data_IF_263518549482
#
_entry.id   IF_263518549482
#
_cell.length_a   1.000
_cell.length_b   1.000
_cell.length_c   1.000
_cell.angle_alpha   90.00
_cell.angle_beta   90.00
_cell.angle_gamma   90.00
#
_symmetry.space_group_name_H-M   'P 1'
#
loop_
_entity.id
_entity.type
_entity.pdbx_description
1 polymer ?
#
# COMPACT_ATOMS: atom_id res chain seq x y z
N UNK A 1 -5.71 5.03 -15.58
CA UNK A 1 -5.87 4.30 -13.65
C UNK A 1 -4.28 4.08 -13.49
N UNK A 2 -4.01 3.86 -12.12
CA UNK A 2 -2.94 3.45 -11.45
C UNK A 2 -2.91 2.16 -11.14
N UNK A 3 -1.81 1.59 -11.36
CA UNK A 3 -2.26 -0.41 -10.96
C UNK A 3 -2.69 0.05 -9.21
N UNK A 4 -2.16 0.63 -7.83
CA UNK A 4 -3.09 1.39 -6.90
C UNK A 4 -4.30 1.53 -7.29
N UNK A 5 -4.88 2.33 -7.87
CA UNK A 5 -6.05 2.32 -8.53
C UNK A 5 -7.07 1.27 -8.23
N UNK A 6 -6.28 0.68 -9.21
CA UNK A 6 -6.79 -1.01 -9.98
C UNK A 6 -6.57 -1.69 -8.74
N UNK A 7 -6.34 -2.07 -7.74
CA UNK A 7 -6.32 -2.57 -6.50
C UNK A 7 -7.11 -2.26 -5.14
N UNK A 8 -7.23 -0.65 -5.47
CA UNK A 8 -8.32 -0.15 -4.62
C UNK A 8 -9.32 -0.89 -4.66
N UNK A 9 -9.65 -0.78 -6.65
CA UNK A 9 -10.86 -1.05 -7.13
C UNK A 9 -11.57 -2.25 -6.73
N UNK A 10 -10.72 -3.41 -7.13
CA UNK A 10 -11.07 -4.54 -6.60
C UNK A 10 -11.66 -4.89 -5.58
N UNK A 11 -10.86 -4.44 -4.34
CA UNK A 11 -11.06 -4.34 -2.60
C UNK A 11 -12.21 -3.47 -3.20
N UNK A 12 -12.23 -2.59 -3.42
CA UNK A 12 -13.50 -1.49 -3.18
C UNK A 12 -14.82 -2.31 -3.74
N UNK A 13 -14.61 -2.72 -4.64
CA UNK A 13 -16.02 -3.47 -5.40
C UNK A 13 -16.32 -5.03 -4.31
N UNK A 14 -15.50 -5.89 -3.99
CA UNK A 14 -15.89 -7.03 -3.33
C UNK A 14 -16.58 -6.92 -1.59
N UNK A 15 -15.91 -5.53 -1.46
CA UNK A 15 -16.84 -4.92 0.18
C UNK A 15 -17.82 -4.17 -0.26
N UNK A 16 -18.44 -3.86 -1.49
CA UNK A 16 -19.17 -3.11 -1.80
C UNK A 16 -20.50 -3.98 -2.15
N UNK A 17 -20.54 -4.95 -3.09
CA UNK A 17 -21.33 -6.33 -2.83
C UNK A 17 -21.75 -7.05 -1.52
N UNK A 18 -20.69 -7.49 -1.11
CA UNK A 18 -21.14 -7.46 0.54
C UNK A 18 -21.75 -6.32 1.18
N UNK A 19 -22.78 -5.40 0.58
CA UNK A 19 -23.34 -4.14 1.53
C UNK A 19 -22.71 -3.31 2.55
N UNK A 20 -21.38 -3.53 2.44
CA UNK A 20 -20.63 -2.78 3.63
C UNK A 20 -20.38 -1.00 3.56
N UNK A 21 -20.92 -0.36 4.08
CA UNK A 21 -21.20 1.10 4.22
C UNK A 21 -19.93 1.69 4.23
N UNK A 22 -18.63 0.84 4.39
CA UNK A 22 -17.70 1.14 5.36
C UNK A 22 -16.23 0.67 3.50
N UNK A 23 -16.99 0.17 2.76
CA UNK A 23 -16.12 -0.44 1.77
C UNK A 23 -14.85 0.27 1.17
N UNK A 24 -15.34 2.11 1.66
CA UNK A 24 -14.78 2.79 0.85
C UNK A 24 -13.11 2.93 1.72
N UNK A 25 -13.55 3.01 3.27
CA UNK A 25 -12.86 3.32 4.02
C UNK A 25 -11.62 1.76 4.15
N UNK A 26 -12.32 0.63 3.98
CA UNK A 26 -11.09 -0.64 3.70
C UNK A 26 -10.85 -0.53 3.00
N UNK A 27 -11.09 -0.08 1.51
CA UNK A 27 -10.36 -0.20 0.65
C UNK A 27 -8.79 0.64 0.21
N UNK A 28 -9.10 1.49 1.05
CA UNK A 28 -8.47 3.20 1.45
C UNK A 28 -6.92 2.59 2.46
N UNK A 29 -7.68 1.81 3.33
CA UNK A 29 -6.68 1.08 4.65
C UNK A 29 -5.87 0.38 3.59
N UNK A 30 -6.13 -0.88 3.12
CA UNK A 30 -5.64 -1.72 2.29
C UNK A 30 -4.73 -0.93 1.50
N UNK A 31 -4.88 -0.04 0.89
CA UNK A 31 -4.16 0.61 -0.07
C UNK A 31 -2.69 1.51 0.43
N UNK A 32 -2.94 2.62 1.81
CA UNK A 32 -2.48 2.84 2.39
C UNK A 32 -1.48 1.68 2.91
N UNK A 33 -1.88 0.39 3.79
CA UNK A 33 -0.97 -0.61 4.39
C UNK A 33 -0.31 -0.99 3.26
N UNK A 34 -0.83 -1.69 2.09
CA UNK A 34 0.00 -2.14 1.03
C UNK A 34 1.45 -1.17 0.55
N UNK A 35 0.86 0.09 0.56
CA UNK A 35 2.44 1.23 0.23
C UNK A 35 3.30 1.22 0.61
N UNK A 36 2.57 1.40 2.25
CA UNK A 36 3.77 0.96 3.18
C UNK A 36 4.75 -0.16 3.50
N UNK A 37 4.11 -1.31 3.23
CA UNK A 37 4.56 -2.72 3.53
C UNK A 37 5.79 -2.44 2.04
N UNK A 38 4.95 -2.16 1.04
CA UNK A 38 6.32 -2.02 0.01
C UNK A 38 7.22 -0.84 0.29
N UNK A 39 6.85 0.20 1.04
CA UNK A 39 7.76 1.38 1.10
C UNK A 39 8.69 0.54 2.19
N UNK A 40 8.26 -0.15 3.21
CA UNK A 40 9.07 -0.96 4.18
C UNK A 40 9.96 -1.97 3.63
N UNK A 41 9.78 -2.68 2.65
CA UNK A 41 10.26 -3.60 2.32
C UNK A 41 11.72 -3.15 1.10
N UNK A 42 11.30 -2.00 0.37
CA UNK A 42 12.63 -1.26 -0.21
C UNK A 42 13.04 -0.84 0.85
N UNK A 43 13.08 0.04 1.96
CA UNK A 43 13.40 0.79 2.97
C UNK A 43 14.81 -0.23 3.43
N UNK A 44 14.12 -1.42 3.23
CA UNK A 44 15.18 -2.70 4.44
C UNK A 44 15.90 -3.04 3.41
N UNK A 45 15.40 -3.32 2.16
CA UNK A 45 16.44 -3.97 1.13
C UNK A 45 17.59 -2.68 0.86
N UNK A 46 17.04 -1.33 0.47
CA UNK A 46 18.58 -0.32 0.76
C UNK A 46 19.32 -0.31 1.98
N UNK A 47 18.83 -0.24 3.22
CA UNK A 47 19.49 -0.71 4.07
C UNK A 47 20.81 -1.71 4.19
N UNK A 48 20.26 -2.87 3.90
CA UNK A 48 21.07 -3.95 3.44
C UNK A 48 21.76 -3.80 2.30
N UNK A 49 21.69 -3.12 1.37
CA UNK A 49 22.22 -2.98 0.13
C UNK A 49 23.50 -1.80 0.47
N UNK A 50 23.24 -0.70 1.05
CA UNK A 50 24.32 0.11 1.57
C UNK A 50 25.41 0.19 2.63
N UNK A 51 24.97 -0.67 3.27
CA UNK A 51 25.96 -1.84 4.50
C UNK A 51 26.71 -2.47 3.75
N UNK A 52 26.52 -3.02 2.38
CA UNK A 52 27.29 -3.93 1.76
C UNK A 52 28.36 -3.12 0.91
N UNK A 53 27.75 -1.88 0.85
CA UNK A 53 28.34 -1.34 -0.47
C UNK A 53 29.33 -0.25 0.82
N UNK A 54 29.76 0.15 2.07
CA UNK A 54 30.12 0.52 2.89
C UNK A 54 30.02 2.08 2.38
N UNK A 55 28.21 2.51 2.54
CA UNK A 55 27.98 3.60 2.56
C UNK A 55 27.41 4.41 3.52
N UNK A 56 28.09 4.85 4.62
CA UNK A 56 27.43 5.31 5.73
C UNK A 56 26.72 6.62 5.50
N UNK A 57 25.25 6.52 4.85
CA UNK A 57 24.95 7.61 4.75
C UNK A 57 23.46 7.75 5.57
N UNK A 58 23.08 6.93 6.51
CA UNK A 58 22.36 7.61 7.70
C UNK A 58 22.39 6.63 8.60
N UNK A 59 22.24 6.90 9.98
CA UNK A 59 22.20 6.31 11.01
C UNK A 59 20.77 5.79 11.01
N UNK A 60 20.71 4.56 11.27
CA UNK A 60 18.88 3.96 12.13
C UNK A 60 18.02 4.63 12.36
N UNK A 61 18.41 5.45 13.48
CA UNK A 61 17.31 6.03 13.64
C UNK A 61 16.39 7.09 13.23
N UNK A 62 17.71 7.48 12.31
CA UNK A 62 16.92 8.65 11.14
C UNK A 62 16.41 8.14 10.38
N UNK A 63 16.51 6.94 9.68
CA UNK A 63 15.72 5.99 8.61
C UNK A 63 14.65 5.86 9.19
N UNK A 64 14.37 5.14 10.25
CA UNK A 64 13.21 5.18 11.06
C UNK A 64 12.18 6.35 11.19
N UNK A 65 12.79 7.32 11.82
CA UNK A 65 12.30 8.53 11.96
C UNK A 65 11.25 8.89 10.24
N UNK A 66 12.27 8.94 9.20
CA UNK A 66 12.01 9.29 7.83
C UNK A 66 11.11 8.36 7.31
N UNK A 67 11.18 6.74 8.06
CA UNK A 67 10.12 6.05 7.44
C UNK A 67 8.78 6.54 7.97
N UNK A 68 8.48 6.64 9.09
CA UNK A 68 7.47 7.21 9.92
C UNK A 68 6.46 8.04 9.28
N UNK A 69 7.47 9.26 9.07
CA UNK A 69 7.04 10.45 8.21
C UNK A 69 6.36 10.39 6.76
N UNK A 70 7.16 9.62 6.02
CA UNK A 70 6.70 9.05 4.82
C UNK A 70 5.45 8.56 5.03
N UNK A 71 4.62 7.36 5.70
CA UNK A 71 4.06 6.52 6.17
C UNK A 71 2.70 7.15 6.31
N UNK A 72 3.50 8.21 7.25
CA UNK A 72 2.08 9.24 7.64
C UNK A 72 1.59 9.75 6.73
N UNK A 73 2.65 10.43 5.82
CA UNK A 73 1.71 11.25 4.33
C UNK A 73 1.31 10.43 3.28
N UNK A 74 1.95 9.22 3.51
CA UNK A 74 1.55 8.27 2.69
C UNK A 74 -0.44 8.38 3.01
N UNK A 75 -0.43 7.86 4.19
CA UNK A 75 -1.88 7.52 4.78
C UNK A 75 -3.11 9.13 4.58
N UNK A 76 -2.04 10.03 4.82
CA UNK A 76 -3.16 11.16 4.58
C UNK A 76 -3.56 11.65 2.84
N UNK A 77 -2.35 11.17 2.28
CA UNK A 77 -2.31 11.27 0.68
C UNK A 77 -3.53 10.60 0.01
N UNK A 78 -3.98 9.08 0.25
CA UNK A 78 -4.52 8.33 0.05
C UNK A 78 -5.69 9.02 0.59
N UNK A 79 -5.72 9.03 1.90
CA UNK A 79 -7.59 9.24 2.47
C UNK A 79 -7.77 10.52 1.58
N UNK A 80 -7.30 11.63 1.54
CA UNK A 80 -7.70 12.57 0.76
C UNK A 80 -7.69 12.09 -0.97
N UNK A 81 -7.34 11.45 -1.51
CA UNK A 81 -6.88 11.09 -2.95
C UNK A 81 -8.58 10.33 -2.81
N UNK A 82 -8.72 8.94 -2.08
CA UNK A 82 -9.96 8.08 -2.42
C UNK A 82 -11.32 8.77 -1.30
N UNK A 83 -11.03 9.87 -0.63
CA UNK A 83 -12.45 10.09 -0.29
C UNK A 83 -13.23 11.51 -1.41
N UNK A 84 -12.21 12.03 -2.04
CA UNK A 84 -12.31 13.34 -2.59
C UNK A 84 -12.84 13.03 -4.46
N UNK A 85 -12.62 14.12 -5.20
CA UNK A 85 -13.26 13.89 -6.44
C UNK A 85 -12.86 12.55 -7.32
N UNK A 86 -11.31 12.24 -7.12
CA UNK A 86 -11.54 11.15 -7.62
C UNK A 86 -11.93 9.50 -7.47
N UNK A 87 -13.27 9.56 -6.17
CA UNK A 87 -13.87 8.66 -5.54
C UNK A 87 -15.12 8.61 -6.93
N UNK A 88 -15.41 10.05 -7.05
CA UNK A 88 -16.62 10.39 -7.91
C UNK A 88 -16.21 9.84 -9.22
N UNK A 89 -15.39 9.89 -10.16
CA UNK A 89 -14.93 10.02 -11.57
C UNK A 89 -14.34 8.14 -11.77
N UNK A 90 -13.81 7.54 -10.17
CA UNK A 90 -13.78 5.94 -10.03
C UNK A 90 -14.88 5.55 -10.13
N UNK A 91 -15.92 5.43 -9.37
CA UNK A 91 -17.34 4.93 -9.50
C UNK A 91 -17.72 5.31 -11.21
N UNK A 92 -17.71 6.56 -11.36
CA UNK A 92 -18.52 6.65 -13.41
C UNK A 92 -17.46 5.69 -13.67
N UNK A 93 -16.02 5.39 -14.02
CA UNK A 93 -15.65 4.41 -14.49
C UNK A 93 -15.86 2.97 -14.31
N UNK A 94 -16.02 2.53 -13.19
CA UNK A 94 -17.07 1.12 -12.75
C UNK A 94 -18.09 0.92 -13.69
N UNK A 95 -18.81 1.35 -13.81
CA UNK A 95 -20.28 1.32 -14.63
C UNK A 95 -20.08 0.95 -16.01
N UNK A 96 -18.23 1.77 -16.74
CA UNK A 96 -17.87 0.62 -17.61
C UNK A 96 -16.96 -0.40 -18.02
N UNK A 97 -16.14 -1.11 -17.15
CA UNK A 97 -15.57 -2.04 -17.17
C UNK A 97 -16.20 -2.83 -16.37
N UNK A 98 -15.26 -4.37 -17.24
CA UNK A 98 -15.99 -5.53 -16.58
C UNK A 98 -15.14 -5.77 -15.72
N UNK A 99 -15.37 -6.46 -14.77
CA UNK A 99 -14.56 -6.61 -13.45
C UNK A 99 -13.36 -7.56 -13.76
N UNK A 100 -11.79 -7.61 -12.93
CA UNK A 100 -10.89 -8.73 -12.64
C UNK A 100 -11.86 -9.79 -11.51
N UNK A 101 -12.19 -10.60 -11.53
CA UNK A 101 -12.40 -11.38 -9.93
C UNK A 101 -11.16 -11.58 -9.46
N UNK A 102 -10.50 -10.84 -8.84
CA UNK A 102 -9.42 -11.23 -7.61
C UNK A 102 -10.13 -11.92 -6.93
N UNK A 103 -9.59 -13.12 -6.13
CA UNK A 103 -9.71 -13.71 -4.83
C UNK A 103 -9.51 -12.72 -3.91
N UNK A 104 -10.43 -11.94 -2.87
CA UNK A 104 -9.62 -10.93 -2.23
C UNK A 104 -8.55 -11.73 -0.98
N UNK A 105 -8.73 -12.81 -0.82
CA UNK A 105 -6.89 -13.56 -0.07
C UNK A 105 -5.95 -12.84 -0.54
N UNK A 106 -6.04 -13.13 -2.06
CA UNK A 106 -4.59 -13.00 -2.97
C UNK A 106 -4.07 -11.31 -3.00
N UNK A 107 -5.34 -10.42 -2.97
CA UNK A 107 -5.57 -9.01 -2.75
C UNK A 107 -4.48 -8.63 -0.80
N UNK A 108 -5.71 -9.33 0.12
CA UNK A 108 -5.02 -9.24 1.67
C UNK A 108 -3.15 -9.65 1.57
N UNK A 109 -3.19 -11.03 1.04
CA UNK A 109 -1.99 -12.11 1.23
C UNK A 109 -0.59 -10.95 0.13
N UNK A 110 -0.96 -10.15 -0.16
CA UNK A 110 0.47 -9.03 -0.52
C UNK A 110 0.76 -8.46 0.25
N UNK A 111 0.07 -7.21 0.92
CA UNK A 111 0.57 -6.57 1.98
C UNK A 111 1.13 -7.52 3.23
N UNK A 112 0.80 -8.67 3.59
CA UNK A 112 1.26 -9.53 4.13
C UNK A 112 2.49 -10.13 3.69
N UNK A 113 2.77 -10.48 2.34
CA UNK A 113 3.82 -11.14 1.97
C UNK A 113 5.15 -10.35 1.65
N UNK A 114 5.06 -9.10 1.60
CA UNK A 114 5.73 -7.41 1.34
C UNK A 114 6.46 -7.65 2.88
N UNK A 115 5.41 -7.00 3.97
CA UNK A 115 6.54 -7.36 5.54
C UNK A 115 7.11 -8.97 5.61
N UNK A 116 6.64 -10.03 5.60
CA UNK A 116 7.09 -11.03 5.41
C UNK A 116 8.39 -10.77 4.89
N UNK A 117 8.45 -10.33 3.75
CA UNK A 117 9.98 -10.45 3.09
C UNK A 117 10.74 -9.20 3.83
N UNK A 118 10.27 -8.34 4.02
CA UNK A 118 10.98 -7.45 4.42
C UNK A 118 11.63 -7.41 5.64
N UNK A 119 10.76 -8.62 6.81
CA UNK A 119 10.99 -8.91 7.97
C UNK A 119 12.40 -10.05 7.44
N UNK A 120 12.63 -10.40 6.43
CA UNK A 120 13.13 -11.94 6.40
C UNK A 120 14.42 -10.71 5.91
N UNK A 121 14.41 -9.51 4.84
CA UNK A 121 15.66 -9.00 4.95
C UNK A 121 15.81 -8.49 6.03
N UNK A 122 15.27 -7.72 6.64
CA UNK A 122 15.68 -6.69 7.75
C UNK A 122 16.77 -8.14 9.00
N UNK A 123 16.11 -9.07 8.70
CA UNK A 123 17.34 -10.22 10.04
C UNK A 123 18.34 -10.87 9.14
N UNK A 124 18.68 -10.19 7.97
CA UNK A 124 19.53 -10.41 7.02
C UNK A 124 20.81 -9.25 6.96
N UNK A 125 20.13 -7.99 7.20
CA UNK A 125 20.71 -6.69 7.42
C UNK A 125 21.58 -6.74 8.85
#
# INVERSE_FOLDING_TARGET
MTLFDSLFFNVFKHYKDAKSKKANQIATIYISILQCAILFMLGVFFAGFFRQMHMDTMSPDKAWFLFVLIAVFMFFKNWIQYAGKKRKVLNAKMLKKKSQNYPIFMLWLLPVACVLLGLIIWQAV
#
